data_IF_307896145177
#
_entry.id   IF_307896145177
#
_cell.length_a   1.000
_cell.length_b   1.000
_cell.length_c   1.000
_cell.angle_alpha   90.00
_cell.angle_beta   90.00
_cell.angle_gamma   90.00
#
_symmetry.space_group_name_H-M   'P 1'
#
loop_
_entity.id
_entity.type
_entity.pdbx_description
1 polymer ?
#
# COMPACT_ATOMS: atom_id res chain seq x y z
N UNK A 1 -7.32 4.50 27.53
CA UNK A 1 -7.66 5.38 25.97
C UNK A 1 -7.81 3.70 24.70
N UNK A 2 -8.85 4.14 24.67
CA UNK A 2 -9.67 2.99 23.31
C UNK A 2 -9.01 3.19 22.27
N UNK A 3 -8.77 2.13 21.10
CA UNK A 3 -8.20 2.20 20.10
C UNK A 3 -9.12 1.65 19.04
N UNK A 4 -9.38 1.72 17.50
CA UNK A 4 -10.18 1.21 16.82
C UNK A 4 -9.10 0.19 16.17
N UNK A 5 -10.01 -0.87 15.58
CA UNK A 5 -9.01 -2.34 15.63
C UNK A 5 -9.46 -2.74 14.01
N UNK A 6 -8.84 -1.48 13.18
CA UNK A 6 -8.80 -1.61 12.09
C UNK A 6 -7.51 -1.31 11.38
N UNK A 7 -7.48 -1.42 10.19
CA UNK A 7 -6.23 -1.02 9.20
C UNK A 7 -5.97 0.44 9.22
N UNK A 8 -7.14 1.26 8.89
CA UNK A 8 -7.28 2.54 8.96
C UNK A 8 -7.24 3.10 10.89
N UNK A 9 -7.35 2.47 11.80
CA UNK A 9 -7.15 3.18 13.07
C UNK A 9 -5.47 3.73 12.99
N UNK A 10 -5.58 4.28 14.64
CA UNK A 10 -4.08 4.94 14.31
C UNK A 10 -3.26 3.99 14.70
N UNK A 11 -3.56 2.75 15.16
CA UNK A 11 -1.71 1.69 15.53
C UNK A 11 -1.61 1.28 14.48
N UNK A 12 -2.14 1.51 13.50
CA UNK A 12 -1.15 1.36 11.62
C UNK A 12 -1.02 1.90 11.09
N UNK A 13 -0.98 3.23 11.34
CA UNK A 13 -0.67 4.15 10.70
C UNK A 13 0.52 4.00 9.76
N UNK A 14 1.60 3.72 10.70
CA UNK A 14 2.85 3.73 10.22
C UNK A 14 2.92 2.60 8.97
N UNK A 15 2.13 1.42 9.34
CA UNK A 15 2.58 0.04 8.01
C UNK A 15 1.53 0.53 7.18
N UNK A 16 0.32 1.88 7.03
CA UNK A 16 -0.50 1.91 6.13
C UNK A 16 0.54 3.23 5.05
N UNK A 17 1.20 3.59 5.92
CA UNK A 17 2.18 4.99 5.15
C UNK A 17 3.46 4.29 4.64
N UNK A 18 3.51 3.28 5.00
CA UNK A 18 4.90 2.20 4.71
C UNK A 18 4.41 1.50 3.33
N UNK A 19 3.39 0.93 2.91
CA UNK A 19 2.51 0.55 2.09
C UNK A 19 2.75 1.15 0.67
N UNK A 20 1.98 2.50 1.09
CA UNK A 20 1.57 3.74 0.41
C UNK A 20 3.11 4.08 -0.22
N UNK A 21 3.97 4.55 0.50
CA UNK A 21 5.55 4.29 -0.12
C UNK A 21 6.00 3.20 -0.82
N UNK A 22 5.89 2.09 -0.84
CA UNK A 22 6.08 1.00 -1.84
C UNK A 22 5.09 1.31 -3.00
N UNK A 23 4.00 1.23 -2.81
CA UNK A 23 3.47 1.53 -3.94
C UNK A 23 4.09 2.51 -5.01
N UNK A 24 4.27 3.46 -4.42
CA UNK A 24 4.44 4.95 -5.41
C UNK A 24 5.95 4.33 -6.10
N UNK A 25 6.74 3.66 -5.12
CA UNK A 25 7.95 3.25 -5.50
C UNK A 25 7.96 2.07 -7.02
N UNK A 26 7.27 1.45 -6.45
CA UNK A 26 6.75 0.52 -7.89
C UNK A 26 6.70 0.97 -9.18
N UNK A 27 5.11 1.89 -8.71
CA UNK A 27 5.02 2.81 -9.91
C UNK A 27 6.00 3.09 -10.72
N UNK A 28 6.72 4.11 -9.80
CA UNK A 28 8.21 4.97 -10.61
C UNK A 28 8.83 4.14 -11.17
N UNK A 29 9.02 2.62 -10.37
CA UNK A 29 10.27 1.73 -11.07
C UNK A 29 9.67 1.19 -12.92
N UNK A 30 8.21 0.96 -12.49
CA UNK A 30 7.76 0.44 -13.44
C UNK A 30 7.65 1.46 -14.79
N UNK A 31 7.54 2.92 -14.47
CA UNK A 31 7.38 3.47 -15.35
C UNK A 31 9.02 4.18 -15.84
N UNK A 32 9.74 3.99 -14.90
CA UNK A 32 11.49 4.13 -15.54
C UNK A 32 12.11 3.27 -16.37
N UNK A 33 12.00 2.15 -15.85
CA UNK A 33 12.29 0.60 -16.17
C UNK A 33 11.44 0.36 -17.54
N UNK A 34 10.28 0.71 -17.53
CA UNK A 34 9.74 0.31 -18.74
C UNK A 34 8.72 -1.22 -18.45
N UNK A 35 8.42 -1.49 -17.24
CA UNK A 35 8.38 -2.89 -16.70
C UNK A 35 6.98 -2.59 -16.59
N UNK A 36 6.28 -4.11 -16.65
CA UNK A 36 4.34 -3.79 -17.04
C UNK A 36 3.80 -4.22 -15.50
N UNK A 37 4.17 -4.99 -14.98
CA UNK A 37 3.85 -5.79 -13.43
C UNK A 37 4.58 -5.39 -12.46
N UNK A 38 4.09 -5.25 -10.91
CA UNK A 38 4.35 -5.18 -10.00
C UNK A 38 3.45 -5.52 -9.17
N UNK A 39 3.79 -5.81 -7.44
CA UNK A 39 3.03 -5.91 -6.61
C UNK A 39 3.66 -5.04 -5.51
N UNK A 40 2.77 -4.99 -4.24
CA UNK A 40 3.51 -4.60 -2.89
C UNK A 40 2.34 -5.30 -1.65
N UNK A 41 3.24 -5.98 -0.94
CA UNK A 41 2.42 -7.02 -0.11
C UNK A 41 2.55 -5.92 1.54
N UNK A 42 1.73 -6.10 2.15
CA UNK A 42 1.52 -5.73 3.57
C UNK A 42 1.04 -7.02 4.20
N UNK A 43 2.32 -7.88 4.57
CA UNK A 43 1.57 -8.71 5.90
C UNK A 43 2.23 -8.28 7.27
N UNK A 44 0.54 -8.68 7.98
CA UNK A 44 0.55 -8.17 8.90
C UNK A 44 0.39 -9.63 9.85
N UNK A 45 1.61 -9.55 11.07
CA UNK A 45 1.51 -10.57 12.11
C UNK A 45 0.92 -10.41 13.39
N UNK A 46 0.29 -11.50 14.27
CA UNK A 46 -1.02 -11.23 15.91
C UNK A 46 -0.41 -11.92 16.00
N UNK A 47 0.13 -12.03 17.01
CA UNK A 47 0.11 -12.49 18.61
C UNK A 47 -0.70 -12.15 19.32
N UNK A 48 -1.23 -13.33 20.17
CA UNK A 48 -2.24 -13.17 21.34
C UNK A 48 -1.42 -14.20 22.32
N UNK A 49 -1.43 -13.48 23.92
CA UNK A 49 -0.45 -14.18 24.75
C UNK A 49 -2.07 -14.07 25.65
N UNK A 50 -2.09 -14.92 26.73
CA UNK A 50 -2.22 -14.78 28.18
C UNK A 50 -1.83 -14.28 29.35
N UNK A 51 -1.40 -13.24 29.92
CA UNK A 51 -0.79 -13.41 30.99
C UNK A 51 -1.67 -12.79 32.36
N UNK A 52 -1.19 -13.42 32.85
CA UNK A 52 -1.55 -13.43 34.63
C UNK A 52 -1.37 -11.98 35.10
N UNK A 53 -1.79 -11.25 35.77
CA UNK A 53 -1.93 -9.85 36.24
C UNK A 53 -2.38 -9.86 37.74
N UNK A 54 -1.95 -9.13 38.54
CA UNK A 54 -2.67 -8.59 39.92
C UNK A 54 -3.05 -7.51 40.01
N UNK A 55 -4.44 -7.56 40.32
CA UNK A 55 -4.99 -5.94 40.38
C UNK A 55 -4.90 -5.45 41.80
N UNK A 56 -5.60 -3.99 41.91
CA UNK A 56 -5.26 -3.41 43.22
C UNK A 56 -5.77 -3.74 44.44
N UNK A 57 -6.50 -5.13 44.34
CA UNK A 57 -6.69 -5.56 45.42
C UNK A 57 -5.76 -6.68 45.29
N UNK A 58 -4.93 -7.17 44.96
CA UNK A 58 -3.89 -8.40 44.97
C UNK A 58 -4.49 -9.85 43.92
N UNK A 59 -5.86 -10.06 43.63
CA UNK A 59 -6.53 -10.31 42.94
C UNK A 59 -5.44 -10.64 41.97
N UNK A 60 -5.20 -12.53 41.17
CA UNK A 60 -4.72 -12.76 39.86
C UNK A 60 -6.22 -12.78 38.93
N UNK A 61 -5.21 -12.44 37.66
CA UNK A 61 -6.88 -12.75 36.70
C UNK A 61 -6.04 -12.71 35.24
N UNK A 62 -6.29 -13.37 34.45
CA UNK A 62 -5.94 -13.67 33.07
C UNK A 62 -5.78 -12.28 32.39
N UNK A 63 -4.96 -11.69 31.67
CA UNK A 63 -5.29 -10.65 30.71
C UNK A 63 -5.01 -11.08 29.26
N UNK A 64 -5.46 -10.57 28.02
CA UNK A 64 -5.05 -10.98 26.87
C UNK A 64 -4.68 -9.67 26.32
N UNK A 65 -3.18 -10.10 25.89
CA UNK A 65 -1.92 -9.12 25.40
C UNK A 65 -2.24 -9.38 23.96
N UNK A 66 -2.01 -8.16 22.84
CA UNK A 66 -2.19 -8.23 21.61
C UNK A 66 -0.80 -7.31 21.39
N UNK A 67 0.39 -8.60 20.42
CA UNK A 67 1.48 -7.87 19.84
C UNK A 67 1.10 -7.80 18.22
N UNK A 68 1.24 -6.80 17.64
CA UNK A 68 1.25 -6.42 15.65
C UNK A 68 2.81 -6.33 15.50
N UNK A 69 3.07 -6.81 14.41
CA UNK A 69 4.31 -6.35 13.69
C UNK A 69 3.75 -6.56 12.02
N UNK A 70 4.83 -5.82 11.40
CA UNK A 70 4.34 -5.76 10.11
C UNK A 70 5.74 -5.81 9.03
N UNK A 71 5.52 -6.36 8.17
CA UNK A 71 6.47 -6.29 7.03
C UNK A 71 5.88 -5.94 5.76
N UNK A 72 6.07 -4.74 4.27
CA UNK A 72 6.25 -4.19 3.68
C UNK A 72 6.98 -4.91 2.95
N UNK A 73 6.51 -5.70 1.60
CA UNK A 73 7.75 -5.94 0.42
C UNK A 73 6.98 -5.90 -1.13
N UNK A 74 7.60 -5.51 -1.87
CA UNK A 74 7.33 -5.14 -3.38
C UNK A 74 8.19 -5.51 -3.96
N UNK A 75 7.87 -5.71 -5.46
CA UNK A 75 8.50 -6.80 -6.49
C UNK A 75 8.05 -6.23 -7.58
N UNK A 76 8.54 -6.40 -8.99
CA UNK A 76 8.43 -5.66 -10.02
C UNK A 76 8.78 -7.06 -11.08
N UNK A 77 8.24 -7.18 -11.88
CA UNK A 77 7.78 -8.13 -12.60
C UNK A 77 7.80 -7.84 -14.60
N UNK A 78 7.99 -8.58 -15.46
CA UNK A 78 7.74 -8.37 -17.01
C UNK A 78 6.73 -9.51 -16.82
N UNK A 79 6.42 -10.46 -15.77
CA UNK A 79 4.94 -11.49 -16.37
C UNK A 79 3.75 -10.95 -15.52
N UNK A 80 2.75 -10.78 -16.65
CA UNK A 80 1.70 -10.40 -15.52
C UNK A 80 0.85 -12.44 -15.57
N UNK A 81 0.33 -12.14 -14.06
CA UNK A 81 -0.28 -12.86 -13.42
C UNK A 81 -1.43 -12.47 -12.68
N UNK A 82 -2.86 -12.24 -13.08
CA UNK A 82 -3.97 -12.30 -12.82
C UNK A 82 -4.96 -12.92 -11.83
N UNK A 83 -4.83 -12.61 -10.52
CA UNK A 83 -6.03 -13.35 -10.09
C UNK A 83 -7.08 -12.73 -9.60
N UNK A 84 -7.86 -11.47 -9.88
CA UNK A 84 -8.65 -10.79 -9.92
C UNK A 84 -8.13 -9.52 -10.24
N UNK A 85 -8.58 -8.28 -10.59
CA UNK A 85 -8.31 -7.18 -11.47
C UNK A 85 -9.73 -6.09 -11.19
N UNK A 86 -8.61 -4.73 -11.47
CA UNK A 86 -9.66 -3.81 -11.39
C UNK A 86 -9.84 -3.42 -13.15
N UNK A 87 -10.83 -3.87 -13.55
CA UNK A 87 -11.17 -3.85 -14.97
C UNK A 87 -10.93 -2.59 -15.56
N UNK A 88 -11.21 -1.43 -15.04
CA UNK A 88 -10.95 -0.19 -15.56
C UNK A 88 -9.48 -0.26 -15.75
N UNK A 89 -9.17 0.48 -16.99
CA UNK A 89 -8.07 0.74 -17.77
C UNK A 89 -7.74 2.47 -16.97
N UNK A 90 -6.92 2.89 -16.34
CA UNK A 90 -6.00 4.12 -15.57
C UNK A 90 -5.46 4.14 -16.62
N UNK A 91 -5.21 5.86 -16.68
CA UNK A 91 -4.01 6.68 -17.18
C UNK A 91 -2.82 6.91 -15.89
N UNK A 92 -1.90 6.42 -15.58
CA UNK A 92 -0.93 7.18 -15.15
C UNK A 92 -0.33 8.24 -15.61
N UNK A 93 -0.10 9.69 -14.83
CA UNK A 93 0.71 10.35 -15.15
C UNK A 93 1.75 10.63 -13.63
N UNK A 94 2.46 11.75 -14.19
CA UNK A 94 3.37 12.26 -13.11
C UNK A 94 3.06 13.80 -13.48
N UNK A 95 2.63 14.37 -11.98
CA UNK A 95 2.43 15.69 -11.75
C UNK A 95 2.86 16.49 -10.90
N UNK A 96 3.91 17.63 -11.07
CA UNK A 96 4.48 18.47 -9.90
C UNK A 96 5.27 17.14 -9.05
N UNK A 97 5.89 15.85 -9.79
CA UNK A 97 6.61 15.01 -9.27
C UNK A 97 5.85 13.98 -8.42
N UNK A 98 4.61 14.00 -8.60
CA UNK A 98 3.82 13.00 -8.02
C UNK A 98 2.90 12.29 -8.67
N UNK A 99 2.81 10.81 -8.58
CA UNK A 99 1.92 10.38 -9.60
C UNK A 99 0.63 10.35 -9.36
N UNK A 100 -0.34 10.33 -10.37
CA UNK A 100 -1.89 10.36 -10.14
C UNK A 100 -2.37 9.54 -11.35
N UNK A 101 -3.45 8.76 -10.70
CA UNK A 101 -4.16 8.27 -11.61
C UNK A 101 -5.71 8.63 -12.12
N UNK A 102 -5.83 8.60 -13.41
CA UNK A 102 -7.23 9.30 -13.92
C UNK A 102 -7.94 8.90 -14.92
N UNK A 103 -9.05 8.62 -14.99
CA UNK A 103 -9.88 7.72 -15.31
C UNK A 103 -9.31 7.84 -17.61
N UNK A 104 -10.13 7.30 -18.03
CA UNK A 104 -9.60 7.29 -19.99
C UNK A 104 -10.51 7.96 -20.43
N UNK A 105 -11.18 8.66 -21.14
CA UNK A 105 -12.05 9.72 -21.97
C UNK A 105 -11.92 9.41 -23.03
N UNK A 106 -12.35 10.48 -23.77
CA UNK A 106 -12.27 10.14 -25.22
C UNK A 106 -11.30 10.49 -26.17
N UNK A 107 -10.53 11.30 -25.53
CA UNK A 107 -9.42 12.03 -25.98
C UNK A 107 -8.48 11.30 -25.21
N UNK A 108 -8.24 10.20 -25.32
CA UNK A 108 -7.40 9.34 -24.72
C UNK A 108 -6.19 9.48 -25.74
N UNK A 109 -6.13 9.00 -27.15
CA UNK A 109 -5.14 9.23 -27.76
C UNK A 109 -4.43 10.31 -27.65
N UNK A 110 -4.98 11.32 -27.87
CA UNK A 110 -4.51 12.77 -27.40
C UNK A 110 -3.61 13.24 -26.39
N UNK A 111 -4.42 12.36 -24.83
CA UNK A 111 -3.50 12.37 -23.46
C UNK A 111 -2.46 11.76 -23.29
N UNK A 112 -2.63 10.36 -24.67
CA UNK A 112 -1.48 9.93 -24.18
C UNK A 112 0.00 10.35 -24.60
N UNK A 113 -0.10 10.68 -25.76
CA UNK A 113 0.56 11.36 -26.68
C UNK A 113 1.62 12.59 -25.61
N UNK A 114 0.34 13.32 -24.74
CA UNK A 114 1.13 14.32 -24.10
C UNK A 114 1.39 14.03 -22.91
N UNK A 115 0.71 12.85 -22.66
CA UNK A 115 1.42 12.33 -21.50
C UNK A 115 2.96 11.56 -21.53
N UNK A 116 3.03 10.93 -22.88
CA UNK A 116 4.18 10.45 -22.66
C UNK A 116 5.83 11.48 -22.75
N UNK A 117 5.26 12.89 -23.55
CA UNK A 117 6.38 13.80 -23.24
C UNK A 117 6.27 14.28 -22.11
N UNK A 118 5.39 13.94 -20.87
CA UNK A 118 5.25 14.42 -19.58
C UNK A 118 5.91 13.56 -18.74
N UNK A 119 5.27 12.27 -19.14
CA UNK A 119 6.42 11.04 -18.54
C UNK A 119 7.81 11.00 -18.41
N UNK A 120 8.31 11.45 -19.72
CA UNK A 120 9.82 11.63 -19.84
C UNK A 120 10.23 12.44 -18.84
N UNK A 121 9.73 13.13 -18.14
CA UNK A 121 10.12 14.31 -16.69
C UNK A 121 10.20 13.08 -15.63
N UNK A 122 11.77 13.43 -14.87
CA UNK A 122 11.23 12.44 -13.71
C UNK A 122 10.23 12.86 -12.96
N UNK A 123 9.58 11.43 -12.47
CA UNK A 123 8.57 11.76 -10.80
C UNK A 123 9.76 11.38 -10.00
#
# INVERSE_FOLDING_TARGET
MKHDLSLRGEIFNDAVELFDLKLHDVLNSLLRQGLTDGSVTLKLNVELWTVGEQDEDGVYHDTNKTHFDYNVSSAVTQKSKSNGEVKEMLKLRCVDGQLELRDLDENTIFDLVEGEKDGTRSC
#
